data_IF_808049656451
#
_entry.id   IF_808049656451
#
_cell.length_a   1.000
_cell.length_b   1.000
_cell.length_c   1.000
_cell.angle_alpha   90.00
_cell.angle_beta   90.00
_cell.angle_gamma   90.00
#
_symmetry.space_group_name_H-M   'P 1'
#
loop_
_entity.id
_entity.type
_entity.pdbx_description
1 polymer ?
#
# COMPACT_ATOMS: atom_id res chain seq x y z
N UNK A 1 27.03 19.97 5.43
CA UNK A 1 26.07 20.98 5.86
C UNK A 1 25.69 20.39 7.40
N UNK A 2 25.32 21.66 7.49
CA UNK A 2 24.33 21.80 9.09
C UNK A 2 23.72 20.52 8.99
N UNK A 3 23.18 20.21 10.23
CA UNK A 3 21.91 19.08 10.73
C UNK A 3 20.91 20.27 10.55
N UNK A 4 20.29 21.65 10.61
CA UNK A 4 19.23 22.61 10.27
C UNK A 4 19.43 22.48 9.03
N UNK A 5 19.94 22.39 8.04
CA UNK A 5 19.57 22.48 6.52
C UNK A 5 19.22 21.21 6.13
N UNK A 6 19.74 19.90 6.45
CA UNK A 6 19.45 19.01 6.37
C UNK A 6 17.86 18.72 6.96
N UNK A 7 17.59 18.55 7.84
CA UNK A 7 16.36 18.91 8.04
C UNK A 7 15.15 19.70 7.83
N UNK A 8 15.30 21.03 7.30
CA UNK A 8 14.62 21.37 6.73
C UNK A 8 14.72 20.71 4.96
N UNK A 9 15.38 20.29 4.64
CA UNK A 9 14.99 19.29 3.43
C UNK A 9 13.97 18.24 3.20
N UNK A 10 14.04 17.76 4.41
CA UNK A 10 13.17 16.38 5.27
C UNK A 10 12.01 17.31 4.68
N UNK A 11 11.77 18.48 6.31
CA UNK A 11 10.37 19.34 5.99
C UNK A 11 9.67 19.98 4.85
N UNK A 12 10.44 19.93 3.73
CA UNK A 12 9.91 20.34 2.45
C UNK A 12 9.03 19.26 1.92
N UNK A 13 9.13 18.53 1.63
CA UNK A 13 8.91 17.16 1.65
C UNK A 13 7.31 17.04 2.25
N UNK A 14 7.01 17.10 3.41
CA UNK A 14 6.06 17.22 4.11
C UNK A 14 4.95 18.27 3.65
N UNK A 15 5.39 19.21 3.33
CA UNK A 15 4.95 20.66 2.83
C UNK A 15 4.56 20.18 1.29
N UNK A 16 5.00 19.71 0.49
CA UNK A 16 4.39 19.04 -0.91
C UNK A 16 3.50 18.37 -0.58
N UNK A 17 3.45 17.41 1.12
CA UNK A 17 2.37 16.00 0.77
C UNK A 17 0.83 16.67 0.93
N UNK A 18 0.95 17.76 1.12
CA UNK A 18 -0.88 18.47 1.03
C UNK A 18 -1.68 18.22 0.58
N UNK A 19 -1.49 17.65 -1.17
CA UNK A 19 -2.12 16.95 -2.01
C UNK A 19 -1.98 15.98 -2.59
N UNK A 20 -0.81 15.40 -2.58
CA UNK A 20 -0.30 13.77 -2.80
C UNK A 20 0.21 13.02 -1.98
N UNK A 21 0.04 12.09 -2.12
CA UNK A 21 0.70 11.18 -1.55
C UNK A 21 2.29 10.90 -1.50
N UNK A 22 2.75 11.07 -0.39
CA UNK A 22 4.52 10.67 0.01
C UNK A 22 5.40 9.65 -0.86
N UNK A 23 5.83 9.76 -1.57
CA UNK A 23 6.77 8.92 -2.28
C UNK A 23 7.86 8.89 -1.32
N UNK A 24 8.17 7.45 -0.66
CA UNK A 24 9.35 6.90 0.37
C UNK A 24 10.29 7.08 -0.31
N UNK A 25 10.56 6.77 -1.33
CA UNK A 25 11.78 7.10 -2.18
C UNK A 25 12.19 8.28 -2.23
N UNK A 26 11.49 9.28 -2.32
CA UNK A 26 12.06 10.67 -1.41
C UNK A 26 12.78 11.40 -0.47
N UNK A 27 11.96 10.36 0.46
CA UNK A 27 12.65 10.58 1.64
C UNK A 27 13.97 9.63 1.69
N UNK A 28 14.19 8.49 1.28
CA UNK A 28 15.50 7.72 0.87
C UNK A 28 16.17 8.28 -0.11
N UNK A 29 15.92 8.93 -0.68
CA UNK A 29 16.67 9.71 -1.52
C UNK A 29 17.81 10.56 -0.76
N UNK A 30 17.13 11.68 0.23
CA UNK A 30 17.15 12.66 0.87
C UNK A 30 18.56 12.50 1.88
N UNK A 31 17.63 11.31 2.37
CA UNK A 31 18.54 10.52 3.41
C UNK A 31 19.96 9.39 2.83
N UNK A 32 19.62 9.25 1.70
CA UNK A 32 20.86 8.66 1.14
C UNK A 32 22.11 9.46 0.80
N UNK A 33 21.64 10.72 0.11
CA UNK A 33 22.60 11.69 0.03
C UNK A 33 22.89 12.44 1.19
N UNK A 34 22.64 12.31 2.04
CA UNK A 34 22.85 13.39 3.73
C UNK A 34 23.70 12.49 4.55
N UNK A 35 23.38 11.03 4.35
CA UNK A 35 24.13 10.27 5.08
C UNK A 35 25.40 9.45 4.49
N UNK A 36 25.44 9.48 2.98
CA UNK A 36 26.40 9.04 2.47
C UNK A 36 25.91 7.01 2.81
N UNK A 37 24.37 6.62 2.80
CA UNK A 37 23.87 5.59 2.67
C UNK A 37 23.28 4.70 1.69
N UNK A 38 23.00 3.77 1.88
CA UNK A 38 21.70 2.86 1.54
C UNK A 38 20.84 2.86 2.55
N UNK A 39 19.42 2.89 1.81
CA UNK A 39 18.78 3.62 2.52
C UNK A 39 17.32 2.34 2.27
N UNK A 40 16.56 2.12 3.71
CA UNK A 40 15.53 1.18 3.45
C UNK A 40 14.22 1.70 4.00
N UNK A 41 13.17 1.88 3.57
CA UNK A 41 11.99 1.92 4.14
C UNK A 41 11.14 0.86 4.75
N UNK A 42 11.18 -0.22 5.57
CA UNK A 42 10.19 -1.38 5.81
C UNK A 42 8.91 -0.65 6.44
N UNK A 43 7.78 -1.56 5.83
CA UNK A 43 6.35 -1.77 6.35
C UNK A 43 6.41 -2.93 7.78
N UNK A 44 5.63 -2.35 8.80
CA UNK A 44 5.05 -3.57 9.73
C UNK A 44 5.10 -4.98 9.36
N UNK A 45 4.68 -5.25 7.58
CA UNK A 45 4.46 -6.36 7.19
C UNK A 45 5.55 -7.10 5.89
N UNK A 46 6.73 -6.70 6.87
CA UNK A 46 8.16 -6.26 5.63
C UNK A 46 8.15 -5.87 4.43
N UNK A 47 7.08 -5.68 3.86
CA UNK A 47 7.20 -4.64 2.74
C UNK A 47 7.73 -3.58 2.58
N UNK A 48 9.26 -3.58 1.60
CA UNK A 48 9.87 -1.90 1.12
C UNK A 48 8.65 -1.09 0.39
N UNK A 49 8.69 0.08 1.54
CA UNK A 49 7.87 0.98 0.95
C UNK A 49 8.87 1.93 0.14
N UNK A 50 10.04 2.44 0.25
CA UNK A 50 10.90 3.13 -0.80
C UNK A 50 12.50 2.40 -0.49
N UNK A 51 13.19 2.99 -0.93
CA UNK A 51 14.20 2.67 -0.58
C UNK A 51 15.63 3.46 -1.98
N UNK A 52 17.02 3.69 -1.57
CA UNK A 52 17.65 4.31 -2.14
C UNK A 52 18.90 3.46 -1.77
N UNK A 53 20.24 3.51 -2.74
CA UNK A 53 21.47 2.65 -2.77
C UNK A 53 22.51 3.88 -2.95
N UNK A 54 22.77 4.29 -2.55
CA UNK A 54 24.52 4.89 -2.88
C UNK A 54 25.75 3.97 -3.33
N UNK A 55 25.60 2.70 -2.64
CA UNK A 55 26.61 1.73 -3.72
C UNK A 55 25.95 1.51 -4.48
N UNK A 56 27.08 0.80 -5.28
CA UNK A 56 27.18 -0.17 -6.66
C UNK A 56 26.66 -1.49 -6.45
N UNK A 57 25.88 -2.00 -6.72
CA UNK A 57 26.07 -3.37 -6.28
C UNK A 57 27.27 -4.25 -7.18
N UNK A 58 27.55 -5.46 -6.66
CA UNK A 58 28.80 -6.60 -6.87
C UNK A 58 27.82 -7.55 -7.86
N UNK A 59 27.43 -8.27 -7.31
CA UNK A 59 26.34 -8.91 -8.01
C UNK A 59 24.94 -9.08 -7.97
N UNK A 60 24.10 -9.80 -9.17
CA UNK A 60 22.90 -9.53 -9.82
C UNK A 60 22.08 -10.51 -9.04
N UNK A 61 22.45 -11.69 -8.42
CA UNK A 61 21.64 -12.65 -8.14
C UNK A 61 20.80 -12.75 -7.02
N UNK A 62 21.53 -12.13 -6.00
CA UNK A 62 20.76 -11.57 -4.73
C UNK A 62 20.43 -10.66 -4.03
N UNK A 63 20.33 -9.84 -5.04
CA UNK A 63 19.65 -8.82 -5.06
C UNK A 63 18.20 -8.57 -5.41
N UNK A 64 18.37 -9.80 -6.34
CA UNK A 64 17.06 -9.62 -7.17
C UNK A 64 15.63 -10.68 -6.03
N UNK A 65 15.74 -10.94 -5.26
CA UNK A 65 14.94 -11.60 -4.69
C UNK A 65 14.16 -10.92 -3.31
N UNK A 66 14.97 -9.85 -3.17
CA UNK A 66 14.08 -8.98 -2.12
C UNK A 66 13.89 -8.04 -2.72
N UNK A 67 14.35 -7.45 -3.69
CA UNK A 67 14.16 -6.17 -4.58
C UNK A 67 12.93 -6.89 -5.83
N UNK A 68 12.79 -7.50 -6.30
CA UNK A 68 11.72 -8.18 -6.98
C UNK A 68 10.32 -8.94 -6.20
N UNK A 69 10.70 -9.08 -4.78
CA UNK A 69 9.42 -9.44 -4.19
C UNK A 69 8.81 -7.75 -3.62
N UNK A 70 9.90 -7.05 -3.24
CA UNK A 70 9.68 -5.79 -2.44
C UNK A 70 9.57 -6.04 -1.01
N UNK A 71 9.71 -7.19 -0.32
CA UNK A 71 9.55 -7.97 0.86
C UNK A 71 10.98 -8.57 1.34
N UNK A 72 11.01 -8.27 2.45
CA UNK A 72 12.07 -8.96 3.43
C UNK A 72 10.50 -10.62 3.78
N UNK A 73 11.73 -11.38 4.77
CA UNK A 73 11.33 -12.96 5.05
C UNK A 73 10.88 -12.08 6.44
N UNK A 74 9.42 -12.92 6.52
CA UNK A 74 8.83 -12.76 7.29
C UNK A 74 9.89 -12.89 9.28
N UNK A 75 10.76 -13.97 9.21
CA UNK A 75 11.87 -14.09 10.12
C UNK A 75 12.86 -13.04 10.26
N UNK A 76 12.85 -12.48 9.32
CA UNK A 76 13.59 -11.22 9.59
C UNK A 76 12.82 -9.99 9.67
N UNK A 77 12.21 -9.61 9.30
CA UNK A 77 10.89 -8.85 9.45
C UNK A 77 10.48 -8.92 11.26
N UNK A 78 10.35 -10.33 11.78
CA UNK A 78 10.01 -10.08 12.97
C UNK A 78 11.24 -10.09 13.95
N UNK A 79 12.18 -10.35 13.44
CA UNK A 79 13.67 -9.48 14.41
C UNK A 79 13.89 -8.69 14.37
N UNK A 80 13.30 -7.58 13.17
CA UNK A 80 13.36 -6.40 13.43
C UNK A 80 11.87 -5.39 13.70
N UNK A 81 11.42 -6.03 14.06
CA UNK A 81 10.25 -5.70 15.01
C UNK A 81 10.08 -5.71 16.16
N UNK A 82 11.03 -6.74 16.76
CA UNK A 82 11.56 -6.64 18.46
C UNK A 82 12.58 -5.82 18.96
N UNK A 83 12.62 -4.71 17.96
CA UNK A 83 14.18 -3.96 18.32
C UNK A 83 13.45 -2.57 18.60
N UNK A 84 13.08 -2.54 20.02
CA UNK A 84 12.29 -1.46 20.55
C UNK A 84 13.26 0.27 20.17
N UNK A 85 14.19 -0.63 20.29
CA UNK A 85 15.07 1.73 20.27
C UNK A 85 15.87 1.47 19.21
N UNK A 86 16.37 2.63 19.06
CA UNK A 86 17.64 2.97 18.24
C UNK A 86 18.71 2.03 18.05
N UNK A 87 18.88 1.12 16.93
CA UNK A 87 20.53 0.41 17.40
C UNK A 87 21.18 0.94 16.47
N UNK A 88 22.60 1.51 17.02
CA UNK A 88 23.66 1.96 16.01
C UNK A 88 24.65 1.63 15.82
N UNK A 89 25.20 1.57 14.93
CA UNK A 89 26.47 1.47 14.07
C UNK A 89 26.57 -0.12 14.60
N UNK A 90 25.89 -0.94 13.95
CA UNK A 90 25.99 -2.48 13.74
C UNK A 90 26.70 -3.14 13.35
N UNK A 91 27.58 -3.86 13.60
CA UNK A 91 28.31 -4.72 12.28
C UNK A 91 27.94 -5.67 12.07
N UNK A 92 28.55 -6.22 10.67
CA UNK A 92 28.32 -7.00 10.06
C UNK A 92 27.48 -8.65 11.18
N UNK A 93 28.70 -8.72 12.16
CA UNK A 93 28.40 -9.87 12.89
C UNK A 93 27.32 -9.54 14.25
N UNK A 94 26.59 -8.50 13.83
CA UNK A 94 25.54 -8.47 15.01
C UNK A 94 23.95 -9.47 14.58
N UNK A 95 23.77 -9.55 14.97
CA UNK A 95 22.43 -10.24 14.90
C UNK A 95 21.12 -9.59 14.28
N UNK A 96 21.19 -8.59 13.82
CA UNK A 96 19.98 -7.81 13.12
C UNK A 96 20.50 -7.67 12.15
N UNK A 97 21.61 -7.61 12.16
CA UNK A 97 22.29 -6.87 10.32
C UNK A 97 22.56 -8.53 9.35
N UNK A 98 21.09 -8.00 8.30
CA UNK A 98 20.67 -8.86 7.12
C UNK A 98 22.55 -9.09 6.40
N UNK A 99 22.96 -9.53 6.77
CA UNK A 99 23.47 -10.45 5.66
C UNK A 99 23.14 -11.03 4.51
N UNK A 100 22.68 -9.98 3.95
CA UNK A 100 22.51 -10.07 2.04
C UNK A 100 23.97 -9.74 1.58
N UNK A 101 24.66 -11.50 1.30
CA UNK A 101 25.64 -11.88 0.89
C UNK A 101 26.02 -10.81 -0.07
N UNK A 102 26.43 -9.28 0.13
CA UNK A 102 26.74 -8.68 -0.70
C UNK A 102 28.10 -8.34 -0.08
N UNK A 103 28.87 -9.05 -0.63
CA UNK A 103 30.60 -9.25 -0.47
C UNK A 103 30.47 -7.64 -0.95
N UNK A 104 30.67 -6.47 0.23
CA UNK A 104 31.34 -5.20 -0.29
C UNK A 104 32.90 -6.23 -0.10
N UNK A 105 33.53 -6.33 -1.21
CA UNK A 105 35.53 -6.42 -1.06
C UNK A 105 35.99 -5.63 0.09
N UNK A 106 36.20 -6.01 0.83
CA UNK A 106 36.83 -5.09 1.95
C UNK A 106 36.82 -3.82 2.35
N UNK A 107 35.20 -3.49 3.04
CA UNK A 107 34.95 -2.77 3.55
C UNK A 107 33.93 -3.14 4.68
N UNK A 108 34.14 -2.56 6.00
CA UNK A 108 33.41 -2.83 6.92
C UNK A 108 31.95 -2.02 6.32
N UNK A 109 30.55 -3.17 6.62
CA UNK A 109 29.52 -2.73 6.96
C UNK A 109 29.01 -2.28 8.12
N UNK A 110 28.49 -0.98 8.18
CA UNK A 110 27.85 -0.68 9.21
C UNK A 110 26.04 -0.58 9.07
N UNK A 111 25.27 -0.96 9.62
CA UNK A 111 23.63 -0.87 10.27
C UNK A 111 23.90 -0.33 11.52
N UNK A 112 22.55 0.87 10.42
CA UNK A 112 21.90 1.71 11.80
C UNK A 112 20.21 1.52 11.41
N UNK A 113 19.26 0.48 13.02
CA UNK A 113 17.83 0.40 12.50
C UNK A 113 17.03 1.20 13.67
N UNK A 114 16.27 2.16 13.10
CA UNK A 114 15.58 2.88 13.89
C UNK A 114 14.37 2.79 13.49
N UNK A 115 13.46 2.51 14.55
CA UNK A 115 11.99 1.46 14.53
C UNK A 115 10.94 2.92 14.46
N UNK A 116 10.38 2.43 13.22
CA UNK A 116 9.44 3.53 12.91
C UNK A 116 7.94 3.63 13.70
N UNK A 117 7.71 4.43 15.05
CA UNK A 117 6.39 4.32 15.78
C UNK A 117 5.45 4.86 15.47
N UNK A 118 4.17 5.38 15.50
CA UNK A 118 2.83 6.19 15.14
C UNK A 118 1.97 5.74 16.26
N UNK A 119 0.92 6.44 16.64
CA UNK A 119 0.19 6.31 17.35
C UNK A 119 0.05 5.16 18.52
N UNK A 120 1.09 5.02 19.05
CA UNK A 120 1.44 3.83 19.99
C UNK A 120 1.94 2.17 19.11
N UNK A 121 2.14 2.53 18.26
CA UNK A 121 1.73 1.20 17.32
C UNK A 121 3.44 0.99 16.62
N UNK A 122 3.88 -0.13 16.32
CA UNK A 122 5.12 -0.04 15.70
C UNK A 122 4.47 -0.15 13.99
N UNK A 123 5.16 0.64 13.34
CA UNK A 123 4.64 0.83 11.87
C UNK A 123 5.55 0.43 10.77
N UNK A 124 6.85 0.35 11.39
CA UNK A 124 7.95 0.00 10.54
C UNK A 124 9.27 0.12 10.53
N UNK A 125 10.34 -0.19 10.23
CA UNK A 125 11.95 -0.09 10.14
C UNK A 125 12.50 0.85 9.63
N UNK A 126 13.04 1.86 9.59
CA UNK A 126 13.84 2.20 8.68
C UNK A 126 15.37 1.72 9.22
N UNK A 127 15.84 1.44 7.92
CA UNK A 127 17.69 0.68 8.02
C UNK A 127 17.94 1.40 6.90
N UNK A 128 19.59 1.91 8.19
CA UNK A 128 20.25 2.68 6.89
C UNK A 128 21.90 1.88 7.18
N UNK A 129 22.57 1.71 5.98
CA UNK A 129 23.91 0.52 6.15
C UNK A 129 24.49 1.80 5.28
N UNK A 130 26.02 2.05 6.08
CA UNK A 130 27.23 2.78 5.40
C UNK A 130 28.31 1.65 5.07
N UNK A 131 29.51 1.86 4.52
CA UNK A 131 30.28 2.06 3.97
C UNK A 131 31.41 2.75 4.03
N UNK A 132 30.99 3.60 4.51
CA UNK A 132 32.18 4.88 4.98
C UNK A 132 32.42 5.33 5.99
N UNK A 133 32.05 4.15 7.23
CA UNK A 133 32.08 3.91 8.77
C UNK A 133 30.77 4.34 9.20
N UNK A 134 31.06 4.68 11.24
CA UNK A 134 30.14 4.61 12.12
C UNK A 134 29.28 6.30 11.44
N UNK A 135 28.04 6.43 11.74
CA UNK A 135 27.15 7.27 12.05
C UNK A 135 27.10 8.07 13.20
N UNK A 136 27.08 9.61 13.16
CA UNK A 136 27.55 10.33 14.11
C UNK A 136 26.11 10.27 14.63
N UNK A 137 26.42 11.01 15.86
CA UNK A 137 24.93 11.71 17.08
C UNK A 137 23.99 12.23 15.97
N UNK A 138 24.74 13.63 15.46
CA UNK A 138 23.77 14.60 14.38
C UNK A 138 23.19 13.23 12.92
N UNK A 139 23.71 12.54 12.90
CA UNK A 139 23.57 11.61 11.97
C UNK A 139 22.55 10.58 12.15
N UNK A 140 22.32 10.37 13.41
CA UNK A 140 20.89 9.56 14.32
C UNK A 140 20.09 10.27 14.64
N UNK A 141 20.47 11.73 14.80
CA UNK A 141 19.30 12.60 15.40
C UNK A 141 18.73 12.95 13.95
N UNK A 142 18.81 12.88 12.58
CA UNK A 142 18.46 13.03 11.54
C UNK A 142 17.64 12.19 10.96
N UNK A 143 18.20 10.46 11.11
CA UNK A 143 17.53 9.19 11.14
C UNK A 143 16.17 9.12 11.80
N UNK A 144 16.56 9.47 13.03
CA UNK A 144 15.09 9.52 13.96
C UNK A 144 14.71 10.43 13.58
N UNK A 145 14.90 11.81 13.52
CA UNK A 145 13.59 12.65 12.70
C UNK A 145 12.79 12.15 11.52
N UNK A 146 13.65 11.71 10.68
CA UNK A 146 13.27 11.14 9.28
C UNK A 146 12.12 9.71 9.62
N UNK A 147 12.36 8.57 10.42
CA UNK A 147 11.71 7.56 11.06
C UNK A 147 10.28 8.21 11.73
N UNK A 148 10.26 9.60 11.86
CA UNK A 148 9.18 10.46 12.46
C UNK A 148 8.20 10.77 11.45
N UNK A 149 8.79 11.20 10.69
CA UNK A 149 8.14 11.80 9.25
C UNK A 149 7.99 10.70 8.90
N UNK A 150 8.40 9.35 8.31
CA UNK A 150 8.28 8.18 7.99
C UNK A 150 6.80 7.93 8.49
N UNK A 151 6.70 8.08 9.96
CA UNK A 151 5.43 7.60 10.75
C UNK A 151 4.04 8.27 10.49
N UNK A 152 4.31 9.74 10.35
CA UNK A 152 3.35 10.57 10.17
C UNK A 152 2.71 10.45 8.97
N UNK A 153 3.74 9.75 7.72
CA UNK A 153 3.10 9.74 6.19
C UNK A 153 2.50 8.08 6.87
N UNK A 154 2.87 7.36 7.12
CA UNK A 154 2.46 5.23 6.76
C UNK A 154 0.91 6.09 7.59
N UNK A 155 0.82 6.75 8.75
CA UNK A 155 -0.13 6.93 9.44
C UNK A 155 -1.46 7.62 8.32
N UNK A 156 -1.21 8.97 7.75
CA UNK A 156 -1.78 9.82 6.74
C UNK A 156 -2.18 8.55 5.61
N UNK A 157 -1.42 7.96 5.17
CA UNK A 157 -1.77 6.95 4.12
C UNK A 157 -2.49 6.05 4.51
N UNK A 158 -2.92 5.63 5.67
CA UNK A 158 -3.83 4.30 6.31
C UNK A 158 -5.11 5.42 6.34
N UNK A 159 -5.10 6.27 6.82
CA UNK A 159 -6.38 7.06 7.28
C UNK A 159 -6.58 7.58 5.74
N UNK A 160 -6.33 8.11 4.42
CA UNK A 160 -6.69 8.23 3.24
C UNK A 160 -7.44 7.10 2.77
N UNK A 161 -6.56 5.81 3.01
CA UNK A 161 -7.21 4.32 2.61
C UNK A 161 -8.71 3.68 2.77
N UNK A 162 -8.95 3.95 4.73
CA UNK A 162 -9.98 4.17 5.25
C UNK A 162 -10.49 4.94 5.23
N UNK A 163 -10.61 6.12 4.58
CA UNK A 163 -11.52 6.88 4.24
C UNK A 163 -12.22 6.59 2.99
N UNK A 164 -11.46 6.23 1.91
CA UNK A 164 -11.82 5.67 0.64
C UNK A 164 -12.71 4.73 0.42
N UNK A 165 -12.55 3.83 1.03
CA UNK A 165 -12.95 2.41 2.03
C UNK A 165 -14.35 2.68 2.40
N UNK A 166 -14.30 3.64 3.59
CA UNK A 166 -15.55 3.90 3.98
C UNK A 166 -16.51 4.74 2.78
N UNK A 167 -15.96 5.37 2.04
CA UNK A 167 -16.80 6.12 0.97
C UNK A 167 -17.48 5.24 0.07
N UNK A 168 -16.53 4.37 -0.59
CA UNK A 168 -16.68 3.19 -1.36
C UNK A 168 -17.95 2.44 -0.67
N UNK A 169 -17.74 1.83 0.41
CA UNK A 169 -19.05 1.38 1.29
C UNK A 169 -20.40 1.92 1.40
N UNK A 170 -20.06 3.20 2.06
CA UNK A 170 -21.44 4.19 1.96
C UNK A 170 -21.87 4.13 0.33
N UNK A 171 -21.78 4.42 -0.78
CA UNK A 171 -22.24 4.85 -1.55
C UNK A 171 -22.48 3.41 -2.21
N UNK A 172 -22.14 2.01 -1.95
CA UNK A 172 -22.94 0.86 -2.42
C UNK A 172 -23.82 0.78 -1.39
N UNK A 173 -23.95 1.43 -0.11
CA UNK A 173 -24.97 0.74 0.66
C UNK A 173 -26.71 1.82 0.52
N UNK A 174 -25.79 3.24 0.16
CA UNK A 174 -26.93 4.24 -0.39
C UNK A 174 -27.56 3.41 -1.61
N UNK A 175 -26.90 2.89 -2.51
CA UNK A 175 -27.37 1.99 -3.58
C UNK A 175 -28.04 1.46 -3.25
N UNK A 176 -28.45 0.40 -2.56
CA UNK A 176 -28.77 -0.92 -2.33
C UNK A 176 -30.16 -0.31 -1.82
N UNK A 177 -29.94 0.61 -0.73
CA UNK A 177 -31.39 1.23 0.09
C UNK A 177 -32.11 1.68 -0.76
N UNK A 178 -32.23 1.88 -2.12
CA UNK A 178 -32.95 2.33 -2.87
C UNK A 178 -33.32 1.14 -3.80
N UNK A 179 -33.43 0.28 -4.07
CA UNK A 179 -33.87 -0.97 -4.61
C UNK A 179 -34.90 -1.14 -3.73
N UNK A 180 -36.24 -1.22 -4.54
CA UNK A 180 -36.91 -2.77 -3.84
C UNK A 180 -36.71 -3.68 -3.87
N UNK A 181 -37.65 -4.71 -2.56
CA UNK A 181 -37.13 -6.31 -2.58
C UNK A 181 -36.88 -7.33 -4.30
N UNK A 182 -37.97 -6.98 -4.60
CA UNK A 182 -37.96 -7.49 -6.24
C UNK A 182 -36.82 -7.12 -7.23
N UNK A 183 -36.41 -5.58 -6.88
CA UNK A 183 -34.51 -5.36 -7.73
C UNK A 183 -34.07 -6.28 -6.82
N UNK A 184 -34.15 -6.20 -5.47
CA UNK A 184 -32.38 -6.61 -4.63
C UNK A 184 -32.99 -7.95 -5.14
N UNK A 185 -33.53 -8.53 -5.12
CA UNK A 185 -33.02 -10.56 -5.65
C UNK A 185 -32.39 -10.57 -7.14
N UNK A 186 -33.67 -9.55 -8.51
CA UNK A 186 -32.75 -9.55 -9.30
C UNK A 186 -31.21 -9.14 -9.73
N UNK A 187 -30.98 -8.11 -9.06
CA UNK A 187 -29.11 -8.03 -8.49
C UNK A 187 -28.36 -9.10 -8.16
N UNK A 188 -29.23 -9.31 -7.04
CA UNK A 188 -28.47 -10.40 -6.27
C UNK A 188 -28.16 -11.90 -7.60
N UNK A 189 -29.47 -12.12 -8.62
CA UNK A 189 -29.36 -13.35 -9.54
C UNK A 189 -27.93 -13.06 -10.16
N UNK A 190 -28.20 -11.27 -11.22
CA UNK A 190 -27.80 -10.74 -11.82
C UNK A 190 -25.64 -11.23 -11.25
N UNK A 191 -25.28 -10.48 -10.27
CA UNK A 191 -24.45 -10.84 -10.59
C UNK A 191 -23.42 -12.42 -9.56
N UNK A 192 -24.42 -13.28 -9.25
CA UNK A 192 -23.93 -14.65 -9.18
C UNK A 192 -23.65 -15.50 -10.43
N UNK A 193 -24.76 -14.78 -11.46
CA UNK A 193 -24.21 -15.51 -12.92
C UNK A 193 -22.80 -14.65 -13.21
N UNK A 194 -22.54 -13.22 -13.12
CA UNK A 194 -21.70 -12.62 -13.52
C UNK A 194 -20.19 -13.66 -13.19
N UNK A 195 -19.52 -13.75 -14.04
CA UNK A 195 -17.89 -14.45 -13.64
C UNK A 195 -17.18 -12.80 -13.68
N UNK A 196 -16.66 -13.25 -12.63
CA UNK A 196 -15.85 -11.63 -12.13
C UNK A 196 -16.63 -10.51 -12.38
N UNK A 197 -15.48 -9.21 -12.69
CA UNK A 197 -16.00 -7.77 -12.53
C UNK A 197 -16.43 -7.43 -13.77
N UNK A 198 -16.93 -8.37 -14.77
CA UNK A 198 -17.43 -7.62 -16.33
C UNK A 198 -18.18 -8.85 -16.48
N UNK A 199 -19.06 -9.03 -17.45
CA UNK A 199 -20.23 -9.94 -17.65
C UNK A 199 -21.08 -9.61 -18.65
N UNK A 200 -21.69 -10.11 -19.53
CA UNK A 200 -23.59 -10.14 -20.59
C UNK A 200 -23.94 -10.79 -19.79
N UNK A 201 -25.04 -9.98 -19.98
CA UNK A 201 -26.48 -10.29 -19.33
C UNK A 201 -27.38 -10.09 -19.80
N UNK A 202 -28.39 -10.78 -20.38
CA UNK A 202 -29.70 -10.82 -21.08
C UNK A 202 -30.89 -11.23 -20.23
N UNK A 203 -31.55 -9.78 -20.06
CA UNK A 203 -32.00 -9.69 -18.99
C UNK A 203 -33.75 -10.44 -19.02
N UNK A 204 -34.01 -10.87 -20.25
CA UNK A 204 -35.56 -11.74 -20.31
C UNK A 204 -35.35 -13.00 -19.92
N UNK A 205 -33.66 -13.63 -19.70
CA UNK A 205 -33.10 -14.84 -19.81
C UNK A 205 -33.09 -15.33 -17.85
N UNK A 206 -32.61 -13.73 -17.04
CA UNK A 206 -33.12 -13.45 -15.56
C UNK A 206 -34.18 -13.64 -15.17
N UNK A 207 -34.85 -12.30 -15.96
CA UNK A 207 -36.29 -12.46 -15.52
C UNK A 207 -36.98 -13.42 -15.14
N UNK A 208 -37.30 -14.48 -16.56
CA UNK A 208 -37.60 -15.79 -16.74
C UNK A 208 -37.43 -16.70 -15.18
N UNK A 209 -36.15 -16.98 -15.12
CA UNK A 209 -35.59 -17.77 -13.90
C UNK A 209 -35.99 -17.18 -12.16
N UNK A 210 -36.15 -15.83 -12.15
CA UNK A 210 -36.35 -15.59 -11.06
C UNK A 210 -38.23 -15.10 -11.09
N UNK A 211 -38.97 -15.31 -11.93
CA UNK A 211 -40.00 -14.95 -11.73
C UNK A 211 -40.21 -13.18 -11.76
N UNK A 212 -39.85 -12.76 -12.42
CA UNK A 212 -40.09 -11.07 -12.23
C UNK A 212 -40.08 -10.62 -13.98
N UNK A 213 -40.15 -9.61 -13.73
CA UNK A 213 -40.91 -8.89 -15.05
C UNK A 213 -39.15 -8.32 -15.37
N UNK A 214 -38.63 -8.13 -16.59
CA UNK A 214 -37.67 -7.61 -17.61
C UNK A 214 -37.54 -6.29 -16.92
N UNK A 215 -38.51 -5.04 -17.20
CA UNK A 215 -38.84 -3.75 -16.12
C UNK A 215 -37.84 -3.64 -14.86
N UNK A 216 -37.89 -4.30 -14.18
CA UNK A 216 -37.31 -4.92 -12.13
C UNK A 216 -36.12 -4.69 -12.37
N UNK A 217 -35.41 -5.66 -13.39
CA UNK A 217 -34.16 -5.77 -14.15
C UNK A 217 -33.19 -4.49 -14.61
N UNK A 218 -33.92 -3.92 -15.24
CA UNK A 218 -33.53 -2.49 -16.23
C UNK A 218 -33.89 -1.67 -14.79
N UNK A 219 -34.86 -1.61 -14.44
CA UNK A 219 -34.83 -0.41 -12.97
C UNK A 219 -33.62 -0.36 -11.93
N UNK A 220 -33.70 -2.02 -11.50
CA UNK A 220 -32.37 -2.27 -10.53
C UNK A 220 -31.59 -1.58 -11.59
N UNK A 221 -30.86 -1.84 -12.38
CA UNK A 221 -29.37 -1.90 -12.96
C UNK A 221 -29.15 -0.05 -12.93
N UNK A 222 -29.94 0.44 -13.68
CA UNK A 222 -30.13 2.39 -13.68
C UNK A 222 -30.50 2.40 -12.38
N UNK A 223 -30.51 2.16 -11.36
CA UNK A 223 -30.56 2.44 -9.89
C UNK A 223 -29.08 2.40 -9.48
N UNK A 224 -28.31 1.62 -9.99
CA UNK A 224 -26.97 0.97 -9.46
C UNK A 224 -26.04 1.87 -10.73
N UNK A 225 -26.25 2.13 -11.64
CA UNK A 225 -25.18 2.94 -12.47
C UNK A 225 -25.62 4.31 -12.34
N UNK A 226 -26.67 4.63 -11.95
CA UNK A 226 -26.68 6.43 -11.16
C UNK A 226 -26.14 6.69 -9.72
N UNK A 227 -25.80 5.81 -9.34
CA UNK A 227 -25.34 5.62 -8.06
C UNK A 227 -23.82 5.86 -8.48
N UNK A 228 -23.03 5.38 -9.39
CA UNK A 228 -21.80 5.14 -10.21
C UNK A 228 -21.28 3.87 -9.74
N UNK A 229 -22.16 2.65 -9.26
CA UNK A 229 -21.70 1.71 -8.30
C UNK A 229 -21.05 0.60 -9.58
N UNK A 230 -22.24 0.55 -11.17
CA UNK A 230 -21.58 -0.10 -12.23
C UNK A 230 -22.09 1.21 -13.16
N UNK A 231 -21.30 0.20 -14.30
CA UNK A 231 -21.56 0.53 -15.89
C UNK A 231 -22.57 -0.56 -16.61
N UNK A 232 -23.11 0.05 -17.29
CA UNK A 232 -24.29 -0.90 -17.97
C UNK A 232 -24.43 -0.29 -19.80
N UNK A 233 -23.78 -1.05 -20.59
CA UNK A 233 -23.88 -1.10 -21.67
C UNK A 233 -25.10 -1.85 -23.06
N UNK A 234 -25.82 -1.77 -23.13
CA UNK A 234 -26.78 -2.56 -23.94
C UNK A 234 -26.58 -2.75 -25.21
N UNK A 235 -25.97 -4.15 -25.71
CA UNK A 235 -25.59 -4.64 -26.91
C UNK A 235 -26.68 -5.00 -28.06
N UNK A 236 -28.36 -4.65 -27.91
CA UNK A 236 -29.26 -4.93 -28.19
C UNK A 236 -29.86 -6.10 -28.35
N UNK A 237 -29.55 -7.50 -29.61
CA UNK A 237 -30.11 -8.52 -29.08
C UNK A 237 -29.28 -9.24 -28.51
N UNK A 238 -28.05 -8.95 -28.13
CA UNK A 238 -26.95 -9.32 -27.59
C UNK A 238 -27.33 -9.54 -25.62
N UNK A 239 -28.12 -8.68 -25.57
CA UNK A 239 -27.92 -8.26 -23.72
C UNK A 239 -27.44 -7.09 -23.94
N UNK A 240 -26.67 -6.91 -22.39
CA UNK A 240 -26.49 -6.10 -21.70
C UNK A 240 -25.16 -6.08 -21.20
N UNK A 241 -23.84 -5.28 -21.59
CA UNK A 241 -22.63 -5.68 -20.73
C UNK A 241 -22.45 -4.67 -19.65
N UNK A 242 -22.51 -5.29 -18.40
CA UNK A 242 -22.06 -4.77 -17.14
C UNK A 242 -20.68 -4.82 -16.95
N UNK A 243 -20.12 -3.81 -16.11
CA UNK A 243 -19.15 -3.71 -15.54
C UNK A 243 -19.13 -3.17 -14.18
N UNK A 244 -18.63 -3.30 -13.21
CA UNK A 244 -18.51 -3.50 -11.08
C UNK A 244 -17.56 -2.34 -11.56
N UNK A 245 -18.33 -1.09 -11.02
CA UNK A 245 -16.84 0.10 -10.68
C UNK A 245 -16.35 0.30 -8.76
N UNK A 246 -17.23 -0.36 -8.29
CA UNK A 246 -16.90 -0.43 -6.90
C UNK A 246 -17.23 -2.00 -6.50
N UNK A 247 -15.85 -2.20 -6.02
CA UNK A 247 -15.31 -3.46 -5.29
C UNK A 247 -16.55 -3.94 -4.47
N UNK A 248 -16.81 -2.96 -3.65
CA UNK A 248 -17.60 -3.10 -2.38
C UNK A 248 -19.02 -4.27 -2.74
N UNK A 249 -19.50 -3.67 -3.98
CA UNK A 249 -21.03 -4.69 -4.34
C UNK A 249 -20.86 -5.79 -4.38
N UNK A 250 -19.91 -6.82 -4.46
CA UNK A 250 -20.10 -8.06 -4.68
C UNK A 250 -20.19 -8.83 -2.95
N UNK A 251 -19.25 -8.03 -2.58
CA UNK A 251 -19.04 -7.96 -1.01
C UNK A 251 -20.26 -7.42 0.12
N UNK A 252 -21.03 -6.32 -0.32
CA UNK A 252 -22.36 -6.41 0.82
C UNK A 252 -23.16 -7.13 -0.42
N UNK A 253 -23.34 -7.64 -0.91
CA UNK A 253 -24.44 -8.87 -1.88
C UNK A 253 -24.49 -10.22 -1.17
N UNK A 254 -23.29 -10.33 -0.47
CA UNK A 254 -23.12 -11.52 -0.08
C UNK A 254 -22.65 -12.49 -1.24
N UNK A 255 -21.89 -11.79 -2.03
CA UNK A 255 -21.43 -13.07 -3.64
C UNK A 255 -20.56 -12.75 -3.12
N UNK A 256 -19.97 -13.77 -2.09
CA UNK A 256 -18.28 -14.56 -2.31
C UNK A 256 -18.31 -15.18 -3.50
N UNK A 257 -16.95 -14.88 -4.05
CA UNK A 257 -15.98 -16.35 -4.89
C UNK A 257 -15.04 -16.90 -3.79
#
# INVERSE_FOLDING_TARGET
MSLLNKTRKLNKILQKSGTEPVVFDDICEILSEELHSDVYVVSRRGKILGHKFTYPFTTKEEYSSVLEEMKYSDDYNDTLLKIGETLVNLSADERYVLNIEKEYEGKDKITTIVPINGNRERLGTLILVSLEGEYTDEDIVLAEYSATIIGLEILRSKQLESEEDQRKNDVVDLAIQTLSYSEKEAVNHIFRELDGDEGLLVASRIADKVGITRSVIVNALRKLESAGVIKSRSLGMKGTRITILNDKLLEKLDIRK
#
